data_IF_247107922613
#
_entry.id   IF_247107922613
#
_cell.length_a   1.000
_cell.length_b   1.000
_cell.length_c   1.000
_cell.angle_alpha   90.00
_cell.angle_beta   90.00
_cell.angle_gamma   90.00
#
_symmetry.space_group_name_H-M   'P 1'
#
loop_
_entity.id
_entity.type
_entity.pdbx_description
1 polymer ?
#
# COMPACT_ATOMS: atom_id res chain seq x y z
N UNK A 1 -2.51 11.41 18.03
CA UNK A 1 -4.16 11.27 16.99
C UNK A 1 -3.90 11.56 16.22
N UNK A 2 -3.62 10.77 14.99
CA UNK A 2 -3.60 10.47 13.56
C UNK A 2 -4.61 10.53 12.81
N UNK A 3 -4.63 10.29 11.37
CA UNK A 3 -5.70 10.46 10.21
C UNK A 3 -5.87 8.93 10.29
N UNK A 4 -4.53 8.20 10.22
CA UNK A 4 -4.75 6.91 10.03
C UNK A 4 -5.29 6.36 11.47
N UNK A 5 -5.47 6.52 12.47
CA UNK A 5 -6.32 5.90 13.78
C UNK A 5 -8.12 6.03 13.12
N UNK A 6 -8.20 7.81 12.30
CA UNK A 6 -9.56 7.77 11.88
C UNK A 6 -10.09 6.43 10.80
N UNK A 7 -8.93 6.12 9.58
CA UNK A 7 -9.19 5.60 8.84
C UNK A 7 -9.28 3.83 9.20
N UNK A 8 -8.41 3.51 9.94
CA UNK A 8 -7.90 2.06 10.72
C UNK A 8 -9.39 1.70 11.50
N UNK A 9 -9.68 2.22 12.21
CA UNK A 9 -10.70 2.58 13.50
C UNK A 9 -10.10 2.28 14.44
N UNK A 10 -10.26 3.27 15.51
CA UNK A 10 -9.18 3.19 16.61
C UNK A 10 -9.70 1.15 17.55
N UNK A 11 -8.28 1.36 18.00
CA UNK A 11 -7.92 -0.24 18.55
C UNK A 11 -9.52 -0.88 19.04
N UNK A 12 -9.93 0.65 19.67
CA UNK A 12 -11.49 0.33 20.69
C UNK A 12 -12.51 0.17 19.86
N UNK A 13 -13.03 0.02 18.70
CA UNK A 13 -13.75 -0.15 17.90
C UNK A 13 -13.95 -1.73 17.60
N UNK A 14 -12.98 -1.96 17.02
CA UNK A 14 -12.45 -3.69 17.04
C UNK A 14 -12.59 -4.79 18.15
N UNK A 15 -11.97 -3.70 19.21
CA UNK A 15 -12.40 -4.37 20.97
C UNK A 15 -13.52 -4.55 21.34
N UNK A 16 -14.77 -3.23 21.11
CA UNK A 16 -15.74 -3.41 21.37
C UNK A 16 -16.81 -4.27 20.42
N UNK A 17 -16.39 -4.37 19.21
CA UNK A 17 -17.16 -5.05 18.57
C UNK A 17 -16.65 -7.07 18.79
N UNK A 18 -15.72 -7.11 19.49
CA UNK A 18 -15.38 -8.67 19.60
C UNK A 18 -15.99 -8.55 21.43
N UNK A 19 -15.94 -7.81 21.99
CA UNK A 19 -16.89 -7.46 23.18
C UNK A 19 -18.28 -8.08 23.29
N UNK A 20 -19.23 -7.31 22.21
CA UNK A 20 -20.38 -7.97 21.72
C UNK A 20 -20.41 -9.16 20.97
N UNK A 21 -19.68 -9.83 20.26
CA UNK A 21 -19.61 -11.23 19.99
C UNK A 21 -19.47 -12.10 21.28
N UNK A 22 -18.64 -11.57 22.57
CA UNK A 22 -19.03 -12.56 23.19
C UNK A 22 -19.70 -12.56 24.34
N UNK A 23 -20.52 -11.44 24.37
CA UNK A 23 -21.60 -11.60 25.44
C UNK A 23 -22.74 -12.03 24.66
N UNK A 24 -22.64 -12.75 23.61
CA UNK A 24 -23.80 -13.57 22.92
C UNK A 24 -23.40 -14.68 22.81
N UNK A 25 -23.81 -16.04 23.98
CA UNK A 25 -24.15 -16.69 24.05
C UNK A 25 -24.26 -17.56 22.55
N UNK A 26 -23.52 -17.68 22.10
CA UNK A 26 -23.11 -18.46 20.46
C UNK A 26 -22.86 -19.47 20.74
N UNK A 27 -22.85 -20.68 19.68
CA UNK A 27 -22.73 -21.71 19.69
C UNK A 27 -21.35 -21.88 19.31
N UNK A 28 -20.10 -22.68 18.99
CA UNK A 28 -18.90 -22.25 18.72
C UNK A 28 -19.19 -22.77 17.25
N UNK A 29 -20.43 -22.94 16.53
CA UNK A 29 -20.24 -22.49 15.53
C UNK A 29 -20.60 -21.34 14.79
N UNK A 30 -21.30 -20.67 15.63
CA UNK A 30 -22.13 -19.12 15.17
C UNK A 30 -20.68 -18.11 15.62
N UNK A 31 -19.98 -18.59 16.64
CA UNK A 31 -18.62 -17.92 16.99
C UNK A 31 -17.72 -17.84 16.18
N UNK A 32 -17.43 -18.95 15.29
CA UNK A 32 -16.34 -19.23 14.13
C UNK A 32 -17.19 -18.55 12.91
N UNK A 33 -18.54 -18.73 12.30
CA UNK A 33 -19.18 -17.98 11.48
C UNK A 33 -18.84 -16.35 11.36
N UNK A 34 -18.32 -15.98 13.01
CA UNK A 34 -18.72 -14.46 12.92
C UNK A 34 -17.01 -13.80 12.86
N UNK A 35 -16.35 -15.07 13.54
CA UNK A 35 -15.08 -14.77 13.02
C UNK A 35 -14.68 -14.73 11.74
N UNK A 36 -15.24 -15.70 10.98
CA UNK A 36 -14.60 -15.90 9.01
C UNK A 36 -15.32 -14.63 8.24
N UNK A 37 -16.10 -14.28 9.06
CA UNK A 37 -17.15 -13.16 8.27
C UNK A 37 -16.82 -11.91 8.44
N UNK A 38 -16.08 -11.56 10.02
CA UNK A 38 -15.55 -10.43 10.31
C UNK A 38 -13.62 -10.67 9.34
N UNK A 39 -12.94 -11.67 9.11
CA UNK A 39 -12.09 -11.26 8.51
C UNK A 39 -12.49 -11.23 6.84
N UNK A 40 -13.32 -11.96 6.35
CA UNK A 40 -13.57 -11.89 5.24
C UNK A 40 -13.67 -10.13 4.81
N UNK A 41 -15.06 -9.66 5.28
CA UNK A 41 -15.29 -8.08 5.66
C UNK A 41 -13.78 -7.55 5.37
N UNK A 42 -13.31 -7.81 6.56
CA UNK A 42 -11.70 -6.79 6.83
C UNK A 42 -11.24 -7.23 5.16
N UNK A 43 -10.55 -8.29 4.46
CA UNK A 43 -9.99 -8.64 3.63
C UNK A 43 -10.96 -7.79 2.18
N UNK A 44 -12.19 -7.45 2.30
CA UNK A 44 -13.01 -6.61 1.20
C UNK A 44 -12.83 -5.67 1.19
N UNK A 45 -12.75 -4.61 2.26
CA UNK A 45 -11.77 -3.86 3.00
C UNK A 45 -11.14 -3.09 2.13
N UNK A 46 -10.22 -4.13 2.44
CA UNK A 46 -9.04 -3.81 1.75
C UNK A 46 -8.42 -4.10 0.13
N UNK A 47 -9.37 -4.55 -0.89
CA UNK A 47 -9.31 -4.69 -2.11
C UNK A 47 -9.43 -3.66 -2.83
N UNK A 48 -10.18 -2.59 -2.10
CA UNK A 48 -9.97 -0.93 -3.29
C UNK A 48 -8.95 -0.04 -2.66
N UNK A 49 -8.09 -0.43 -1.38
CA UNK A 49 -6.56 0.04 -1.75
C UNK A 49 -5.21 -0.37 -1.93
N UNK A 50 -5.26 -1.92 -2.13
CA UNK A 50 -5.13 -2.65 -2.93
C UNK A 50 -5.20 -2.34 -5.13
N UNK A 51 -5.93 -1.90 -5.23
CA UNK A 51 -6.29 -1.27 -6.22
C UNK A 51 -5.68 -0.33 -6.56
N UNK A 52 -5.87 0.91 -5.58
CA UNK A 52 -5.47 2.14 -5.80
C UNK A 52 -3.63 2.15 -5.94
N UNK A 53 -3.27 1.14 -5.14
CA UNK A 53 -1.49 1.12 -5.02
C UNK A 53 -1.24 0.32 -6.09
N UNK A 54 -1.97 -0.32 -7.37
CA UNK A 54 -1.37 -0.67 -8.05
C UNK A 54 -1.45 -0.06 -9.27
N UNK A 55 -2.80 0.92 -9.31
CA UNK A 55 -3.11 2.03 -10.26
C UNK A 55 -1.35 3.11 -10.14
N UNK A 56 -1.29 3.47 -8.61
CA UNK A 56 -0.25 4.10 -7.77
C UNK A 56 1.13 4.05 -8.65
N UNK A 57 1.38 2.58 -8.61
CA UNK A 57 2.88 2.06 -8.79
C UNK A 57 2.50 1.74 -10.62
N UNK A 58 1.82 2.12 -11.22
CA UNK A 58 1.85 1.77 -13.09
C UNK A 58 1.91 2.79 -13.36
N UNK A 59 1.00 3.97 -12.94
CA UNK A 59 1.55 5.37 -13.39
C UNK A 59 2.80 5.85 -13.19
N UNK A 60 3.39 5.90 -11.94
CA UNK A 60 4.10 6.54 -11.38
C UNK A 60 5.77 5.48 -12.04
N UNK A 61 5.70 4.00 -11.82
CA UNK A 61 6.56 3.09 -12.47
C UNK A 61 6.61 3.40 -14.19
N UNK A 62 5.23 3.69 -14.88
CA UNK A 62 5.38 4.01 -16.35
C UNK A 62 6.40 5.35 -16.47
N UNK A 63 5.35 6.09 -15.76
CA UNK A 63 6.16 7.84 -15.54
C UNK A 63 7.74 7.79 -15.46
N UNK A 64 8.05 7.03 -14.51
CA UNK A 64 9.69 6.58 -14.17
C UNK A 64 10.28 6.23 -14.71
N UNK A 65 10.19 5.36 -15.77
CA UNK A 65 10.75 4.49 -16.91
C UNK A 65 10.99 5.31 -17.99
N UNK A 66 10.02 6.04 -18.08
CA UNK A 66 9.94 6.57 -19.91
C UNK A 66 10.52 8.35 -19.53
N UNK A 67 10.40 8.55 -18.36
CA UNK A 67 11.52 9.85 -17.93
C UNK A 67 13.00 9.60 -18.11
N UNK A 68 13.50 7.82 -17.60
CA UNK A 68 14.74 7.56 -17.72
C UNK A 68 14.92 7.11 -19.06
N UNK A 69 14.45 6.68 -19.80
CA UNK A 69 14.84 6.31 -21.42
C UNK A 69 14.90 7.63 -22.31
N UNK A 70 13.62 8.72 -21.95
CA UNK A 70 13.81 9.92 -22.58
C UNK A 70 15.37 10.46 -22.49
N UNK A 71 15.81 10.71 -20.94
CA UNK A 71 17.22 11.31 -20.63
C UNK A 71 18.50 10.36 -21.32
N UNK A 72 18.00 9.47 -21.42
CA UNK A 72 19.42 8.26 -22.04
C UNK A 72 19.24 8.62 -23.59
N UNK A 73 17.87 8.48 -24.28
CA UNK A 73 18.18 8.77 -25.42
C UNK A 73 18.61 10.55 -25.83
N UNK A 74 18.10 11.90 -25.08
CA UNK A 74 18.53 12.68 -25.80
C UNK A 74 20.46 12.41 -25.18
N UNK A 75 20.90 12.00 -24.52
CA UNK A 75 22.65 11.98 -24.22
C UNK A 75 23.06 10.86 -25.07
N UNK A 76 22.33 9.82 -25.65
CA UNK A 76 22.75 9.23 -27.13
C UNK A 76 22.80 9.91 -28.33
N UNK A 77 21.81 11.04 -28.42
CA UNK A 77 21.99 12.12 -29.51
C UNK A 77 22.33 13.14 -29.46
N UNK A 78 23.30 13.34 -28.01
CA UNK A 78 24.42 14.29 -27.85
C UNK A 78 23.15 15.62 -27.76
N UNK A 79 21.80 15.67 -27.13
CA UNK A 79 21.38 16.43 -26.91
C UNK A 79 21.94 17.16 -25.34
N UNK A 80 22.14 18.30 -24.80
CA UNK A 80 21.96 18.84 -23.71
C UNK A 80 20.83 18.43 -22.63
N UNK A 81 21.16 17.53 -21.68
CA UNK A 81 20.31 17.02 -20.86
C UNK A 81 19.78 17.79 -19.49
N UNK A 82 20.92 18.95 -19.20
CA UNK A 82 20.81 19.38 -17.70
C UNK A 82 19.37 19.95 -17.25
N UNK A 83 19.00 20.30 -18.15
CA UNK A 83 17.78 21.20 -17.92
C UNK A 83 16.10 20.25 -17.72
N UNK A 84 16.07 19.26 -18.44
CA UNK A 84 15.36 17.94 -18.35
C UNK A 84 15.86 17.13 -17.10
N UNK A 85 17.16 16.87 -16.77
CA UNK A 85 17.45 16.53 -15.37
C UNK A 85 16.99 17.48 -14.28
N UNK A 86 17.27 18.41 -14.30
CA UNK A 86 16.93 19.36 -13.20
C UNK A 86 15.23 19.15 -13.09
N UNK A 87 14.35 19.33 -13.84
CA UNK A 87 12.94 19.37 -13.85
C UNK A 87 12.90 18.63 -13.11
N UNK A 88 13.12 16.88 -13.79
CA UNK A 88 12.66 15.30 -13.07
C UNK A 88 13.64 15.27 -11.42
N UNK A 89 14.34 15.95 -10.83
CA UNK A 89 15.00 16.13 -9.88
C UNK A 89 13.68 16.99 -8.82
N UNK A 90 13.34 18.05 -9.44
CA UNK A 90 12.53 19.00 -8.61
C UNK A 90 11.37 18.28 -8.59
N UNK A 91 10.24 17.53 -9.39
CA UNK A 91 9.28 16.81 -9.14
C UNK A 91 9.29 15.07 -8.09
N UNK A 92 10.62 14.97 -7.67
CA UNK A 92 11.21 14.06 -6.50
C UNK A 92 10.59 12.75 -7.05
N UNK A 93 10.89 12.48 -8.32
CA UNK A 93 9.97 11.72 -8.85
C UNK A 93 10.51 9.71 -8.37
N UNK A 94 12.27 9.98 -7.94
CA UNK A 94 12.93 8.97 -7.30
C UNK A 94 12.61 8.51 -6.27
N UNK A 95 12.07 9.70 -4.95
CA UNK A 95 11.61 9.48 -3.96
C UNK A 95 10.04 9.02 -3.98
N UNK A 96 9.32 9.37 -5.09
CA UNK A 96 7.81 9.02 -5.04
C UNK A 96 8.10 7.57 -5.68
N UNK A 97 8.92 6.96 -6.53
CA UNK A 97 9.31 5.62 -6.28
C UNK A 97 9.94 4.58 -5.39
N UNK A 98 10.74 5.16 -4.69
CA UNK A 98 11.36 4.46 -3.33
C UNK A 98 9.96 4.45 -2.82
N UNK A 99 9.26 5.31 -2.63
CA UNK A 99 8.17 5.08 -1.45
C UNK A 99 7.32 4.17 -1.62
N UNK A 100 6.96 4.36 -3.38
CA UNK A 100 5.74 2.95 -3.53
C UNK A 100 6.57 1.74 -3.55
N UNK A 101 7.60 1.46 -4.49
CA UNK A 101 8.70 0.40 -4.14
C UNK A 101 8.82 -0.61 -2.91
N UNK A 102 8.59 0.18 -1.83
CA UNK A 102 8.64 0.38 -0.27
C UNK A 102 7.39 -0.17 0.32
N UNK A 103 6.29 0.47 -0.17
CA UNK A 103 4.81 -0.01 0.00
C UNK A 103 4.51 -1.43 -0.66
N UNK A 104 4.77 -1.28 -2.38
CA UNK A 104 4.74 -2.73 -2.71
C UNK A 104 5.27 -3.90 -2.36
N UNK A 105 6.43 -3.96 -2.12
CA UNK A 105 7.38 -4.85 -1.41
C UNK A 105 7.19 -4.78 -0.04
N UNK A 106 7.33 -4.19 0.58
CA UNK A 106 7.42 -4.04 2.03
C UNK A 106 6.85 -5.03 2.69
N UNK A 107 5.32 -5.25 2.49
CA UNK A 107 4.67 -5.84 3.00
C UNK A 107 4.65 -7.54 3.48
N UNK A 108 5.25 -7.91 1.67
CA UNK A 108 6.05 -9.29 1.81
C UNK A 108 7.36 -9.51 2.53
N UNK A 109 8.04 -8.38 2.27
CA UNK A 109 9.00 -8.23 3.44
C UNK A 109 9.07 -8.69 4.52
N UNK A 110 7.85 -8.12 5.18
CA UNK A 110 8.09 -8.21 6.50
C UNK A 110 6.92 -10.00 7.06
N UNK A 111 6.06 -9.93 6.66
CA UNK A 111 6.06 -11.22 6.17
C UNK A 111 6.49 -12.44 6.03
N UNK A 112 7.51 -12.26 5.03
CA UNK A 112 8.77 -13.18 5.01
C UNK A 112 9.51 -13.08 6.15
N UNK A 113 10.10 -12.28 6.92
CA UNK A 113 10.41 -12.18 8.18
C UNK A 113 10.25 -12.75 9.29
N UNK A 114 8.34 -12.75 9.38
CA UNK A 114 8.11 -12.99 10.46
C UNK A 114 7.55 -14.27 10.80
N UNK A 115 7.26 -15.15 8.91
CA UNK A 115 7.15 -16.47 8.94
C UNK A 115 8.46 -17.33 9.19
N UNK A 116 9.63 -16.91 9.62
CA UNK A 116 10.82 -17.06 10.15
C UNK A 116 11.00 -17.38 11.63
N UNK A 117 10.01 -17.04 12.29
CA UNK A 117 9.92 -16.86 13.89
C UNK A 117 8.95 -17.68 14.64
#
# INVERSE_FOLDING_TARGET
>A
MGILSQILGSGDVISKGLGLIDSMHTSETEAIEAKTKAKTDLLSSYAPFKLAQRYLALIFGFTFVASYILVLSLFFLGRDITAVQEIISAFKVDWIMLTIVGFYFGGGAFEGIKGKK
#
